data_IF_911014060953
#
_entry.id   IF_911014060953
#
_cell.length_a   1.000
_cell.length_b   1.000
_cell.length_c   1.000
_cell.angle_alpha   90.00
_cell.angle_beta   90.00
_cell.angle_gamma   90.00
#
_symmetry.space_group_name_H-M   'P 1'
#
loop_
_entity.id
_entity.type
_entity.pdbx_description
1 polymer ?
#
# COMPACT_ATOMS: atom_id res chain seq x y z
N UNK A 1 -31.13 -29.65 66.06
CA UNK A 1 -30.26 -29.54 65.17
C UNK A 1 -31.12 -30.43 63.59
N UNK A 2 -31.32 -29.58 62.67
CA UNK A 2 -32.86 -30.12 61.47
C UNK A 2 -33.47 -29.53 61.58
N UNK A 3 -34.14 -28.24 60.62
CA UNK A 3 -33.92 -28.67 59.26
C UNK A 3 -34.80 -27.65 58.52
N UNK A 4 -34.16 -26.43 58.07
CA UNK A 4 -34.76 -25.21 57.74
C UNK A 4 -34.40 -24.60 56.37
N UNK A 5 -32.49 -24.72 56.16
CA UNK A 5 -32.08 -24.17 55.23
C UNK A 5 -31.56 -24.38 54.24
N UNK A 6 -32.21 -26.00 53.76
CA UNK A 6 -32.05 -26.37 52.57
C UNK A 6 -32.93 -26.13 51.50
N UNK A 7 -34.05 -25.75 51.50
CA UNK A 7 -34.93 -25.33 50.27
C UNK A 7 -34.35 -24.78 49.71
N UNK A 8 -35.06 -23.36 50.26
CA UNK A 8 -33.99 -21.88 49.58
C UNK A 8 -32.30 -21.80 49.36
N UNK A 9 -31.86 -22.87 49.87
CA UNK A 9 -30.41 -22.79 49.46
C UNK A 9 -30.36 -23.61 48.38
N UNK A 10 -31.27 -24.70 48.05
CA UNK A 10 -30.76 -25.61 47.08
C UNK A 10 -32.03 -24.92 45.94
N UNK A 11 -33.06 -23.95 45.95
CA UNK A 11 -33.27 -23.22 45.14
C UNK A 11 -32.84 -21.99 44.34
N UNK A 12 -31.83 -21.88 45.20
CA UNK A 12 -31.02 -20.56 45.36
C UNK A 12 -29.84 -20.91 43.92
N UNK A 13 -29.35 -22.19 44.48
CA UNK A 13 -28.33 -23.09 43.85
C UNK A 13 -28.79 -23.42 42.69
N UNK A 14 -29.91 -24.51 42.32
CA UNK A 14 -30.38 -24.20 40.81
C UNK A 14 -30.76 -23.11 40.34
N UNK A 15 -31.48 -22.05 40.44
CA UNK A 15 -31.09 -20.63 39.79
C UNK A 15 -30.23 -20.60 39.57
N UNK A 16 -29.08 -20.21 40.10
CA UNK A 16 -27.87 -19.87 40.23
C UNK A 16 -27.22 -20.28 38.87
N UNK A 17 -27.00 -21.85 38.53
CA UNK A 17 -26.67 -22.76 37.61
C UNK A 17 -27.45 -22.04 36.49
N UNK A 18 -27.99 -22.18 36.19
CA UNK A 18 -29.27 -22.13 35.34
C UNK A 18 -28.79 -20.57 35.00
N UNK A 19 -28.62 -19.82 35.99
CA UNK A 19 -27.80 -17.93 35.44
C UNK A 19 -26.45 -18.02 35.09
N UNK A 20 -25.60 -18.78 36.21
CA UNK A 20 -24.19 -19.08 35.30
C UNK A 20 -24.30 -19.94 33.78
N UNK A 21 -24.84 -20.80 33.40
CA UNK A 21 -24.89 -21.51 32.04
C UNK A 21 -25.39 -20.53 30.97
N UNK A 22 -26.36 -19.67 31.60
CA UNK A 22 -26.93 -18.78 30.37
C UNK A 22 -25.78 -17.96 30.42
N UNK A 23 -25.40 -16.87 31.20
CA UNK A 23 -24.01 -16.20 31.16
C UNK A 23 -22.75 -16.65 30.69
N UNK A 24 -22.63 -17.64 30.57
CA UNK A 24 -21.61 -18.84 29.67
C UNK A 24 -21.42 -18.65 28.53
N UNK A 25 -22.97 -19.57 28.10
CA UNK A 25 -23.78 -19.33 27.06
C UNK A 25 -23.54 -17.73 26.14
N UNK A 26 -24.18 -16.86 27.01
CA UNK A 26 -24.22 -15.69 26.11
C UNK A 26 -22.38 -14.95 25.76
N UNK A 27 -21.34 -15.18 26.94
CA UNK A 27 -20.42 -14.59 26.77
C UNK A 27 -19.92 -15.67 25.83
N UNK A 28 -19.46 -16.59 25.55
CA UNK A 28 -19.38 -17.36 24.30
C UNK A 28 -19.70 -16.61 23.00
N UNK A 29 -20.92 -16.59 22.96
CA UNK A 29 -21.76 -15.93 21.47
C UNK A 29 -21.00 -14.97 21.42
N UNK A 30 -21.02 -13.74 22.64
CA UNK A 30 -20.46 -12.49 22.41
C UNK A 30 -19.35 -12.38 22.17
N UNK A 31 -18.14 -13.12 22.65
CA UNK A 31 -17.00 -13.30 22.21
C UNK A 31 -16.33 -13.55 20.91
N UNK A 32 -17.48 -14.71 20.01
CA UNK A 32 -17.22 -15.54 19.09
C UNK A 32 -17.72 -14.15 18.16
N UNK A 33 -18.80 -13.58 18.20
CA UNK A 33 -19.15 -12.26 17.78
C UNK A 33 -18.18 -10.71 17.89
N UNK A 34 -17.48 -10.88 19.12
CA UNK A 34 -16.47 -9.78 18.88
C UNK A 34 -14.89 -10.18 18.11
N UNK A 35 -14.71 -11.53 18.41
CA UNK A 35 -13.47 -12.26 17.17
C UNK A 35 -13.77 -11.63 15.60
N UNK A 36 -15.19 -12.31 15.54
CA UNK A 36 -15.81 -11.74 13.69
C UNK A 36 -15.56 -10.67 13.73
N UNK A 37 -16.06 -9.56 14.65
CA UNK A 37 -15.86 -8.03 14.48
C UNK A 37 -14.47 -7.78 14.75
N UNK A 38 -13.78 -7.78 15.12
CA UNK A 38 -12.30 -7.46 15.66
C UNK A 38 -11.26 -8.03 14.43
N UNK A 39 -11.80 -8.94 13.49
CA UNK A 39 -11.36 -9.86 12.31
C UNK A 39 -11.62 -8.82 10.96
N UNK A 40 -12.93 -8.30 11.27
CA UNK A 40 -13.60 -7.55 10.15
C UNK A 40 -12.91 -5.90 10.56
N UNK A 41 -12.48 -5.15 11.40
CA UNK A 41 -12.30 -4.13 11.80
C UNK A 41 -10.94 -4.49 11.66
N UNK A 42 -9.45 -5.70 11.34
CA UNK A 42 -8.59 -5.73 11.11
C UNK A 42 -8.26 -5.55 9.84
N UNK A 43 -9.63 -6.32 8.67
CA UNK A 43 -9.22 -6.47 7.58
C UNK A 43 -9.14 -4.65 6.79
N UNK A 44 -10.47 -3.82 7.29
CA UNK A 44 -10.71 -2.41 6.96
C UNK A 44 -9.87 -1.54 7.51
N UNK A 45 -9.27 -2.06 8.42
CA UNK A 45 -7.91 -1.14 8.91
C UNK A 45 -7.11 -1.18 7.95
N UNK A 46 -6.58 -2.84 7.51
CA UNK A 46 -5.24 -2.86 6.55
C UNK A 46 -5.98 -1.77 5.13
N UNK A 47 -6.95 -1.90 4.69
CA UNK A 47 -7.24 -1.48 3.54
C UNK A 47 -7.02 0.04 4.06
N UNK A 48 -7.84 0.76 4.67
CA UNK A 48 -7.45 1.93 5.44
C UNK A 48 -6.47 2.68 4.94
N UNK A 49 -5.39 1.49 4.91
CA UNK A 49 -3.56 2.44 5.32
C UNK A 49 -3.08 2.02 3.98
N UNK A 50 -4.04 1.43 2.57
CA UNK A 50 -2.87 1.74 1.57
C UNK A 50 -3.06 2.45 0.66
N UNK A 51 -2.16 3.23 0.16
CA UNK A 51 -2.35 4.40 -0.96
C UNK A 51 -2.44 3.64 -2.34
N UNK A 52 -3.46 4.07 -2.53
CA UNK A 52 -4.14 4.08 -3.85
C UNK A 52 -3.41 5.08 -5.16
N UNK A 53 -2.14 4.50 -6.00
CA UNK A 53 -1.76 5.27 -6.84
C UNK A 53 -2.08 4.66 -8.25
N UNK A 54 -2.59 5.75 -9.03
CA UNK A 54 -3.14 5.97 -10.57
C UNK A 54 -1.60 6.49 -11.13
N UNK A 55 -0.86 5.20 -12.26
CA UNK A 55 -0.37 5.99 -13.43
C UNK A 55 -0.95 5.75 -14.79
N UNK A 56 -0.87 6.88 -15.37
CA UNK A 56 -1.32 6.59 -16.45
C UNK A 56 -0.53 6.96 -17.84
N UNK A 57 0.21 6.71 -18.39
CA UNK A 57 1.05 7.32 -19.39
C UNK A 57 -0.07 7.82 -20.54
N UNK A 58 0.34 8.63 -21.25
CA UNK A 58 0.11 9.43 -22.93
C UNK A 58 1.12 9.45 -23.11
N UNK A 59 1.29 8.94 -24.18
CA UNK A 59 2.01 8.24 -25.51
C UNK A 59 2.54 9.56 -26.34
N UNK A 60 1.27 10.03 -26.95
CA UNK A 60 1.14 11.25 -28.06
C UNK A 60 1.96 12.69 -27.26
N UNK A 61 1.78 13.20 -26.08
CA UNK A 61 2.10 13.96 -25.51
C UNK A 61 3.22 13.90 -24.42
N UNK A 62 4.04 12.94 -24.34
CA UNK A 62 4.89 12.48 -23.55
C UNK A 62 4.95 12.81 -22.65
N UNK A 63 3.68 12.23 -21.51
CA UNK A 63 3.10 12.44 -20.69
C UNK A 63 2.73 11.34 -18.96
N UNK A 64 3.45 11.36 -18.31
CA UNK A 64 3.21 10.56 -17.34
C UNK A 64 1.71 11.60 -16.42
N UNK A 65 1.01 10.70 -15.84
CA UNK A 65 -0.46 11.20 -14.84
C UNK A 65 -0.22 10.21 -13.41
N UNK A 66 0.32 10.68 -12.63
CA UNK A 66 0.12 10.49 -11.60
C UNK A 66 -1.16 10.54 -10.57
N UNK A 67 -1.64 9.60 -10.27
CA UNK A 67 -2.76 10.20 -9.48
C UNK A 67 -2.76 9.67 -8.05
N UNK A 68 -3.39 10.21 -6.87
CA UNK A 68 -3.66 9.80 -5.72
C UNK A 68 -4.71 9.46 -5.06
N UNK A 69 -5.47 8.08 -5.74
CA UNK A 69 -6.90 7.86 -5.65
C UNK A 69 -7.44 7.82 -4.15
N UNK A 70 -6.50 8.03 -3.29
CA UNK A 70 -7.12 7.61 -1.54
C UNK A 70 -6.30 6.30 -1.01
N UNK A 71 -6.61 6.31 0.06
CA UNK A 71 -7.63 6.66 1.12
C UNK A 71 -6.91 7.99 1.64
N UNK A 72 -8.18 8.97 1.46
CA UNK A 72 -7.96 10.46 1.99
C UNK A 72 -7.85 10.68 3.34
N UNK A 73 -7.85 9.67 4.17
CA UNK A 73 -6.92 9.31 5.75
C UNK A 73 -5.57 9.15 5.98
N UNK A 74 -4.99 8.97 4.86
CA UNK A 74 -4.04 8.99 4.79
C UNK A 74 -2.90 10.57 4.42
N UNK A 75 -3.96 11.78 4.52
CA UNK A 75 -3.77 12.72 3.86
C UNK A 75 -2.54 12.84 3.01
N UNK A 76 -1.95 14.03 3.15
CA UNK A 76 -0.58 14.06 1.95
C UNK A 76 0.57 13.01 1.93
N UNK A 77 0.55 12.96 0.54
CA UNK A 77 2.12 11.86 0.42
C UNK A 77 2.87 12.65 -0.49
N UNK A 78 4.14 12.28 0.12
CA UNK A 78 5.48 12.28 -0.58
C UNK A 78 5.43 11.51 -1.80
N UNK A 79 5.44 11.64 -2.91
CA UNK A 79 5.81 11.36 -4.15
C UNK A 79 7.00 11.22 -4.80
N UNK A 80 8.02 9.73 -4.76
CA UNK A 80 9.06 9.69 -5.13
C UNK A 80 8.90 8.60 -6.51
N UNK A 81 9.11 9.06 -7.63
CA UNK A 81 9.48 8.28 -8.71
C UNK A 81 10.84 7.94 -9.51
N UNK A 82 11.07 6.85 -9.96
CA UNK A 82 11.99 6.01 -10.07
C UNK A 82 11.81 5.29 -11.42
N UNK A 83 12.49 5.62 -12.36
CA UNK A 83 12.56 4.69 -13.85
C UNK A 83 13.76 3.37 -13.36
N UNK A 84 13.25 2.09 -13.64
CA UNK A 84 13.32 0.72 -13.02
C UNK A 84 14.55 0.64 -14.40
N UNK A 85 15.95 0.06 -13.77
CA UNK A 85 16.59 -0.38 -15.05
C UNK A 85 16.21 -2.05 -14.69
N UNK A 86 15.86 -2.83 -15.63
CA UNK A 86 15.63 -4.10 -15.82
C UNK A 86 16.93 -4.38 -17.03
N UNK A 87 17.69 -3.89 -17.31
CA UNK A 87 18.52 -3.95 -18.61
C UNK A 87 19.17 -5.09 -18.36
N UNK A 88 19.64 -6.11 -19.20
CA UNK A 88 20.30 -7.08 -18.76
C UNK A 88 21.89 -6.95 -19.58
N UNK A 89 22.41 -5.88 -18.88
CA UNK A 89 24.38 -5.77 -19.87
C UNK A 89 24.55 -6.88 -19.42
N UNK A 90 25.55 -7.83 -19.33
CA UNK A 90 25.43 -8.96 -20.20
C UNK A 90 25.35 -9.55 -21.64
N UNK A 91 24.61 -8.44 -22.09
CA UNK A 91 24.43 -8.85 -23.80
C UNK A 91 25.46 -7.83 -24.29
N UNK A 92 25.67 -6.42 -23.75
CA UNK A 92 26.11 -5.80 -24.49
C UNK A 92 27.85 -5.91 -25.29
N UNK A 93 27.52 -6.24 -26.65
CA UNK A 93 29.21 -6.81 -26.63
C UNK A 93 30.26 -5.68 -26.75
N UNK A 94 30.88 -5.76 -25.62
CA UNK A 94 32.34 -5.49 -25.70
C UNK A 94 32.65 -4.98 -27.11
N UNK A 95 32.58 -4.16 -28.11
CA UNK A 95 33.33 -3.79 -28.95
C UNK A 95 34.22 -2.95 -28.62
N UNK A 96 35.44 -2.94 -29.35
CA UNK A 96 36.79 -2.32 -29.25
C UNK A 96 36.07 -0.56 -29.52
N UNK A 97 36.28 0.51 -29.16
CA UNK A 97 35.89 1.66 -29.32
C UNK A 97 34.63 1.66 -28.89
N UNK A 98 34.06 0.73 -28.93
CA UNK A 98 32.26 0.87 -27.66
C UNK A 98 32.60 2.09 -26.16
N UNK A 99 31.01 2.63 -26.33
CA UNK A 99 30.88 3.20 -24.90
C UNK A 99 31.86 1.89 -23.74
N UNK A 100 32.16 2.64 -22.63
CA UNK A 100 32.65 2.50 -21.59
C UNK A 100 31.72 1.76 -20.86
N UNK A 101 31.94 1.06 -19.39
CA UNK A 101 31.09 0.45 -18.69
C UNK A 101 30.50 1.54 -17.96
N UNK A 102 30.52 2.69 -17.29
CA UNK A 102 30.46 3.80 -16.62
C UNK A 102 29.63 4.56 -17.73
N UNK A 103 29.83 4.56 -18.62
CA UNK A 103 28.89 5.41 -19.93
C UNK A 103 27.54 4.35 -20.28
N UNK A 104 27.64 3.01 -19.97
CA UNK A 104 26.63 2.08 -20.33
C UNK A 104 25.84 2.46 -18.95
N UNK A 105 26.31 2.65 -18.16
CA UNK A 105 25.58 2.35 -16.26
C UNK A 105 25.01 4.02 -16.23
N UNK A 106 25.24 5.19 -17.11
CA UNK A 106 24.43 6.42 -16.78
C UNK A 106 23.70 6.43 -18.10
N UNK A 107 22.93 5.48 -18.78
CA UNK A 107 22.15 5.34 -19.78
C UNK A 107 20.81 4.60 -19.15
N UNK A 108 19.40 5.44 -19.50
CA UNK A 108 18.51 4.79 -18.66
C UNK A 108 17.81 3.82 -20.15
N UNK A 109 17.57 2.60 -19.86
CA UNK A 109 17.24 1.70 -20.64
C UNK A 109 15.74 1.24 -20.32
N UNK A 110 15.15 1.89 -21.16
CA UNK A 110 13.50 1.57 -21.20
C UNK A 110 12.86 1.92 -22.14
N UNK A 111 11.64 2.07 -22.51
CA UNK A 111 10.64 2.80 -23.35
C UNK A 111 10.66 4.17 -23.30
N UNK A 112 10.84 4.96 -22.14
CA UNK A 112 10.96 6.29 -21.41
C UNK A 112 11.63 6.66 -20.30
N UNK A 113 12.00 8.01 -20.37
CA UNK A 113 12.71 8.37 -19.84
C UNK A 113 12.26 9.96 -19.06
N UNK A 114 12.30 10.64 -17.93
CA UNK A 114 11.62 11.52 -17.43
C UNK A 114 12.62 12.46 -18.03
N UNK A 115 11.71 13.99 -18.65
CA UNK A 115 12.71 14.83 -19.37
C UNK A 115 13.54 15.55 -18.69
N UNK A 116 14.86 15.09 -19.05
CA UNK A 116 16.05 15.87 -17.84
C UNK A 116 15.77 17.63 -17.70
N UNK A 117 15.75 17.39 -16.32
CA UNK A 117 15.80 19.13 -15.92
C UNK A 117 14.42 19.67 -16.08
N UNK A 118 13.43 19.13 -16.51
CA UNK A 118 11.67 19.39 -15.90
C UNK A 118 11.48 18.66 -15.31
N UNK A 119 10.28 19.54 -14.62
CA UNK A 119 9.28 18.62 -13.56
C UNK A 119 10.64 18.23 -12.36
N UNK A 120 11.46 18.99 -12.04
CA UNK A 120 12.47 18.54 -10.96
C UNK A 120 12.98 16.95 -11.59
N UNK A 121 12.90 16.43 -12.47
CA UNK A 121 13.67 15.06 -13.01
C UNK A 121 15.49 15.49 -13.06
N UNK A 122 15.75 15.00 -12.87
CA UNK A 122 17.68 14.36 -12.71
C UNK A 122 18.14 14.87 -14.27
N UNK A 123 19.64 15.01 -13.90
CA UNK A 123 19.93 15.08 -15.35
C UNK A 123 19.96 14.11 -16.61
N UNK A 124 19.99 12.66 -15.94
CA UNK A 124 19.61 11.19 -16.38
C UNK A 124 17.96 10.97 -16.70
N UNK A 125 17.35 11.46 -16.46
CA UNK A 125 15.95 11.53 -16.90
C UNK A 125 16.03 10.08 -15.67
N UNK A 126 16.12 9.68 -14.78
CA UNK A 126 15.99 8.33 -14.09
C UNK A 126 14.48 8.57 -12.91
N UNK A 127 15.38 9.70 -12.19
CA UNK A 127 14.23 10.21 -11.00
C UNK A 127 13.85 11.28 -11.19
N UNK A 128 12.71 12.00 -10.25
CA UNK A 128 12.24 13.16 -10.33
C UNK A 128 12.51 13.89 -9.04
N UNK A 129 12.25 15.05 -8.44
CA UNK A 129 12.57 15.20 -6.80
C UNK A 129 11.00 15.21 -6.53
N UNK A 130 11.32 14.39 -5.26
CA UNK A 130 10.22 13.97 -4.50
C UNK A 130 8.74 14.88 -4.61
N UNK A 131 7.45 15.06 -4.53
CA UNK A 131 6.30 16.13 -4.94
C UNK A 131 5.53 15.36 -4.06
N UNK A 132 4.83 16.72 -3.28
CA UNK A 132 3.70 16.33 -2.48
C UNK A 132 2.49 16.04 -3.49
N UNK A 133 1.26 14.99 -3.00
CA UNK A 133 0.12 15.12 -3.71
C UNK A 133 -0.97 14.31 -2.69
N UNK A 134 -2.06 15.20 -2.70
CA UNK A 134 -2.69 15.14 -2.35
C UNK A 134 -3.90 13.83 -2.64
N UNK A 135 -5.06 13.53 -1.60
CA UNK A 135 -6.24 12.33 -2.23
C UNK A 135 -7.14 12.97 -2.80
N UNK A 136 -7.21 12.17 -4.07
CA UNK A 136 -7.80 13.31 -5.00
C UNK A 136 -7.22 13.55 -6.49
N UNK A 137 -5.67 14.40 -6.21
CA UNK A 137 -5.44 15.45 -7.12
C UNK A 137 -4.50 14.67 -7.66
N UNK A 138 -3.66 15.09 -8.74
CA UNK A 138 -2.71 14.42 -9.73
C UNK A 138 -1.56 15.71 -10.06
N UNK A 139 -0.89 14.73 -10.30
CA UNK A 139 0.43 15.61 -10.99
C UNK A 139 0.70 15.09 -12.59
N UNK A 140 1.38 15.44 -13.33
CA UNK A 140 1.72 15.07 -14.48
C UNK A 140 3.37 15.78 -14.77
N UNK A 141 3.77 14.67 -15.16
CA UNK A 141 5.24 14.83 -15.52
C UNK A 141 5.82 14.76 -17.31
N UNK A 142 6.39 15.43 -17.82
CA UNK A 142 7.13 15.01 -18.85
C UNK A 142 8.20 13.99 -19.01
N UNK A 143 7.73 13.13 -19.82
CA UNK A 143 8.23 11.94 -20.76
C UNK A 143 8.92 12.26 -22.07
N UNK A 144 10.46 11.64 -22.56
CA UNK A 144 11.05 11.53 -23.38
C UNK A 144 10.90 10.15 -23.94
N UNK A 145 10.97 9.32 -24.77
CA UNK A 145 11.67 8.46 -25.75
C UNK A 145 13.15 8.01 -25.31
N UNK A 146 13.16 7.12 -24.54
CA UNK A 146 14.50 6.66 -24.19
C UNK A 146 14.77 6.10 -25.19
N UNK A 147 16.31 6.15 -25.50
CA UNK A 147 17.45 5.32 -26.65
C UNK A 147 16.92 3.73 -26.44
N UNK A 148 16.12 3.35 -27.21
CA UNK A 148 15.87 1.90 -27.70
C UNK A 148 17.03 1.65 -28.13
N UNK A 149 18.00 0.98 -27.70
CA UNK A 149 19.23 0.35 -27.95
C UNK A 149 18.55 -1.07 -29.01
#
# INVERSE_FOLDING_TARGET
MGIADTPIAAASAVFSGLAAFGAWKASREANDTAASVAQIERDRWHNALTPQLRLRLEQSDGLLYVRFDGPAQLGRLSIRLIIRDDFDRTRVPGLAGGPTPDEIAQVVWGSYRFRPGVDGADQLGRTVTPFPLDAGDRTRLALDPSVNG
#
